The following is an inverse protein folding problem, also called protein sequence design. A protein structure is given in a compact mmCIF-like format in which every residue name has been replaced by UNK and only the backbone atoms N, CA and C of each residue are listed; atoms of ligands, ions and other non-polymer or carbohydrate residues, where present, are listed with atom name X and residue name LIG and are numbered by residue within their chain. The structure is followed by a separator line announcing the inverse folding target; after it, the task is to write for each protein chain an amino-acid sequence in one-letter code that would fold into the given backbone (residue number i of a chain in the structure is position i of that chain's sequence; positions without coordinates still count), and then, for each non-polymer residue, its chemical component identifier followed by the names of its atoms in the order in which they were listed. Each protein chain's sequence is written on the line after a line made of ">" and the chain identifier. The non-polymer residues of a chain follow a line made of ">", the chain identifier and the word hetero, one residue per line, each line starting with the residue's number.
data_IF_657484457246
#
_entry.id   IF_657484457246
#
_cell.length_a   1.000
_cell.length_b   1.000
_cell.length_c   1.000
_cell.angle_alpha   90.00
_cell.angle_beta   90.00
_cell.angle_gamma   90.00
#
_symmetry.space_group_name_H-M   'P 1'
#
loop_
_entity.id
_entity.type
_entity.pdbx_description
1 polymer ?
#
# COMPACT_ATOMS: atom_id res chain seq x y z
N UNK A 1 15.85 -20.27 -7.17
CA UNK A 1 14.81 -20.57 -5.18
C UNK A 1 14.16 -19.77 -5.29
N UNK A 2 12.67 -19.12 -5.04
CA UNK A 2 11.70 -18.30 -4.30
C UNK A 2 12.80 -18.16 -3.20
N UNK A 3 12.90 -16.97 -2.68
CA UNK A 3 13.32 -16.32 -1.26
C UNK A 3 12.50 -15.26 -1.02
N UNK A 4 11.14 -15.31 -0.45
CA UNK A 4 10.14 -14.62 0.42
C UNK A 4 10.50 -13.85 1.90
N UNK A 5 11.22 -14.67 2.43
CA UNK A 5 11.39 -14.45 3.46
C UNK A 5 12.82 -13.67 3.73
N UNK A 6 13.42 -13.17 2.41
CA UNK A 6 14.72 -12.78 2.28
C UNK A 6 14.28 -11.42 2.15
N UNK A 7 13.27 -11.25 1.85
CA UNK A 7 12.78 -9.96 1.09
C UNK A 7 12.55 -9.01 2.23
N UNK A 8 11.95 -9.04 3.18
CA UNK A 8 11.78 -8.75 5.00
C UNK A 8 12.49 -7.41 5.07
N UNK A 9 13.95 -7.49 4.73
CA UNK A 9 14.97 -6.74 4.84
C UNK A 9 14.61 -5.73 3.79
N UNK A 10 14.08 -6.02 2.68
CA UNK A 10 14.06 -5.05 1.42
C UNK A 10 12.64 -4.44 1.26
N UNK A 11 12.70 -3.01 2.28
CA UNK A 11 11.84 -2.07 1.13
C UNK A 11 10.30 -2.17 0.16
N UNK A 12 11.15 -2.54 -1.04
CA UNK A 12 10.78 -1.98 -2.21
C UNK A 12 10.46 -3.68 -2.82
N UNK A 13 10.25 -4.81 -1.88
CA UNK A 13 10.42 -6.00 -2.11
C UNK A 13 9.00 -6.32 -1.58
N UNK A 14 9.16 -5.73 -0.38
CA UNK A 14 7.73 -6.23 0.67
C UNK A 14 6.66 -5.98 0.40
N UNK A 15 6.45 -4.71 0.28
CA UNK A 15 5.52 -4.00 -0.43
C UNK A 15 4.64 -4.64 -1.01
N UNK A 16 5.63 -4.95 -2.29
CA UNK A 16 4.61 -5.84 -3.60
C UNK A 16 4.21 -7.10 -3.23
N UNK A 17 4.73 -7.86 -1.90
CA UNK A 17 4.68 -8.51 -1.62
C UNK A 17 3.11 -9.14 -0.83
N UNK A 18 3.21 -7.89 0.07
CA UNK A 18 1.30 -7.64 0.66
C UNK A 18 0.77 -7.45 -0.73
N UNK A 19 1.35 -6.33 -0.73
CA UNK A 19 0.23 -5.88 -1.93
C UNK A 19 -0.64 -7.28 -2.79
N UNK A 20 0.22 -8.29 -3.07
CA UNK A 20 -0.36 -9.50 -3.67
C UNK A 20 -0.80 -10.29 -2.98
N UNK A 21 -0.61 -10.25 -1.27
CA UNK A 21 -1.20 -10.79 -0.25
C UNK A 21 -2.68 -10.25 -0.52
N UNK A 22 -2.77 -9.39 -0.13
CA UNK A 22 -4.51 -8.21 -0.38
C UNK A 22 -5.05 -8.94 -1.71
N UNK A 23 -3.96 -9.30 -2.89
CA UNK A 23 -5.54 -10.27 -3.77
C UNK A 23 -5.71 -11.16 -3.32
N UNK A 24 -5.30 -12.30 -2.77
CA UNK A 24 -5.47 -13.17 -2.15
C UNK A 24 -6.55 -13.06 -0.91
N UNK A 25 -6.27 -12.55 0.25
CA UNK A 25 -7.08 -11.33 0.89
C UNK A 25 -8.25 -11.60 0.12
N UNK A 26 -8.68 -10.37 -0.59
CA UNK A 26 -9.59 -9.81 -1.24
C UNK A 26 -10.39 -11.08 -1.85
N UNK A 27 -9.93 -11.69 -2.74
CA UNK A 27 -10.76 -13.34 -3.44
C UNK A 27 -10.98 -13.92 -2.26
N UNK A 28 -10.64 -14.18 -1.28
CA UNK A 28 -11.03 -15.47 -0.36
C UNK A 28 -12.28 -14.49 0.47
N UNK A 29 -12.10 -13.24 0.69
CA UNK A 29 -13.18 -12.44 1.14
C UNK A 29 -14.49 -11.99 0.19
N UNK A 30 -14.10 -11.99 -0.94
CA UNK A 30 -15.40 -12.42 -2.37
C UNK A 30 -15.69 -13.79 -1.71
N UNK A 31 -15.39 -14.82 -1.51
CA UNK A 31 -16.13 -16.18 -1.66
C UNK A 31 -16.99 -16.32 -0.18
N UNK A 32 -16.33 -15.81 0.43
CA UNK A 32 -16.69 -15.75 2.02
C UNK A 32 -17.87 -14.85 2.38
N UNK A 33 -17.78 -13.93 1.57
CA UNK A 33 -19.17 -12.43 1.34
C UNK A 33 -20.47 -13.34 0.97
N UNK A 34 -20.60 -14.75 0.28
CA UNK A 34 -21.53 -15.88 0.14
C UNK A 34 -22.06 -16.44 1.08
N UNK A 35 -20.75 -16.62 1.95
CA UNK A 35 -21.19 -17.99 3.40
C UNK A 35 -21.16 -17.16 4.46
N UNK A 36 -20.65 -16.35 4.67
CA UNK A 36 -20.41 -15.34 6.04
C UNK A 36 -21.61 -14.54 6.36
N UNK A 37 -22.75 -13.98 6.98
CA UNK A 37 -23.69 -12.95 6.53
C UNK A 37 -22.77 -11.87 7.37
N UNK A 38 -21.53 -11.83 8.20
CA UNK A 38 -20.78 -10.47 8.82
C UNK A 38 -19.77 -10.59 7.81
N UNK A 39 -19.53 -10.79 6.71
CA UNK A 39 -18.53 -10.45 5.69
C UNK A 39 -19.25 -10.00 4.48
N UNK A 40 -19.10 -8.22 4.13
CA UNK A 40 -20.32 -7.54 3.27
C UNK A 40 -18.89 -8.12 2.29
N UNK A 41 -19.70 -7.79 0.97
CA UNK A 41 -19.20 -7.58 -0.25
C UNK A 41 -18.51 -6.68 -0.81
N UNK A 42 -18.65 -5.62 0.04
CA UNK A 42 -17.53 -4.48 -0.03
C UNK A 42 -16.14 -4.88 0.68
N UNK A 43 -15.81 -5.21 1.95
CA UNK A 43 -14.78 -5.71 2.37
C UNK A 43 -13.60 -6.37 1.33
N UNK A 44 -14.38 -6.89 0.35
CA UNK A 44 -13.52 -7.73 -0.90
C UNK A 44 -13.00 -6.82 -1.85
N UNK A 45 -14.12 -5.65 -1.82
CA UNK A 45 -13.47 -4.10 -2.90
C UNK A 45 -12.40 -3.36 -2.03
N UNK A 46 -12.50 -3.26 -0.56
CA UNK A 46 -11.59 -2.37 -0.20
C UNK A 46 -9.82 -3.27 0.28
N UNK A 47 -10.16 -4.46 0.35
CA UNK A 47 -8.97 -5.15 0.39
C UNK A 47 -8.08 -5.56 -1.16
N UNK A 48 -9.18 -5.31 -1.96
CA UNK A 48 -8.54 -5.65 -3.70
C UNK A 48 -7.96 -3.77 -3.82
N UNK A 49 -8.59 -2.80 -3.31
CA UNK A 49 -8.74 -1.28 -3.90
C UNK A 49 -8.18 -0.82 -2.94
N UNK A 50 -7.43 -0.72 -0.99
CA UNK A 50 -7.15 -0.05 -0.63
C UNK A 50 -5.78 -1.01 -0.13
N UNK A 51 -5.92 -1.75 0.13
CA UNK A 51 -5.09 -2.96 0.09
C UNK A 51 -4.05 -3.29 -1.01
N UNK A 52 -4.32 -3.81 -1.83
CA UNK A 52 -3.46 -4.65 -2.89
C UNK A 52 -2.94 -3.53 -4.29
N UNK A 53 -4.19 -2.54 -4.87
CA UNK A 53 -3.79 -1.56 -5.76
C UNK A 53 -3.13 -0.39 -4.71
N UNK A 54 -3.65 0.09 -3.63
CA UNK A 54 -2.93 1.10 -2.96
C UNK A 54 -1.29 0.80 -2.99
N UNK A 55 -1.33 -0.60 -2.24
CA UNK A 55 0.05 -0.79 -1.82
C UNK A 55 0.86 -1.24 -3.17
N UNK A 56 0.66 -1.90 -4.12
CA UNK A 56 1.46 -1.96 -5.31
C UNK A 56 1.85 -0.49 -5.96
N UNK A 57 0.66 0.08 -6.28
CA UNK A 57 1.02 1.67 -6.76
C UNK A 57 1.71 2.11 -6.17
N UNK A 58 1.68 2.38 -4.66
CA UNK A 58 3.16 2.89 -4.14
C UNK A 58 4.43 2.79 -4.08
N UNK A 59 4.39 1.37 -4.39
CA UNK A 59 5.56 0.51 -4.07
C UNK A 59 6.33 1.52 -5.59
N UNK A 60 5.15 0.73 -6.65
CA UNK A 60 5.84 1.00 -8.12
C UNK A 60 6.09 2.42 -8.46
N UNK A 61 5.62 3.04 -8.08
CA UNK A 61 5.39 4.90 -8.45
C UNK A 61 6.76 4.95 -7.18
N UNK A 62 6.78 4.75 -6.21
CA UNK A 62 8.39 4.51 -5.46
C UNK A 62 9.64 4.32 -6.20
N UNK A 63 9.41 2.85 -7.03
CA UNK A 63 10.46 2.35 -7.59
C UNK A 63 10.52 3.49 -9.07
N UNK A 64 9.65 3.56 -9.87
CA UNK A 64 9.78 3.96 -11.05
C UNK A 64 10.47 5.71 -10.65
N UNK A 65 10.16 6.65 -9.88
CA UNK A 65 10.39 7.19 -9.55
C UNK A 65 12.07 7.63 -9.03
N UNK A 66 13.06 7.06 -8.11
CA UNK A 66 13.75 6.62 -8.63
C UNK A 66 14.88 6.03 -9.33
N UNK A 67 13.75 5.39 -10.62
CA UNK A 67 14.88 4.48 -11.56
C UNK A 67 14.90 5.44 -12.79
N UNK A 68 13.85 6.04 -12.77
CA UNK A 68 13.83 7.40 -13.99
C UNK A 68 14.60 9.12 -13.78
N UNK A 69 15.02 8.94 -12.37
CA UNK A 69 15.87 9.87 -11.76
C UNK A 69 17.37 9.60 -11.58
N UNK A 70 17.41 8.09 -12.00
CA UNK A 70 19.17 7.90 -12.03
C UNK A 70 19.73 7.60 -10.97
N UNK A 71 18.49 7.40 -9.45
CA UNK A 71 18.78 7.04 -8.20
C UNK A 71 18.92 5.74 -7.96
N UNK A 72 19.52 5.54 -6.56
CA UNK A 72 19.80 4.21 -6.32
C UNK A 72 18.96 3.80 -5.90
N UNK A 73 17.73 2.70 -6.21
CA UNK A 73 16.63 1.69 -6.09
C UNK A 73 16.32 1.51 -4.33
N UNK A 74 16.44 2.72 -3.31
CA UNK A 74 16.25 2.14 -2.03
C UNK A 74 15.13 2.67 -1.35
N UNK A 75 14.45 2.81 -0.31
CA UNK A 75 13.21 3.44 -0.07
C UNK A 75 13.76 4.06 1.28
N UNK A 76 13.68 5.54 1.19
CA UNK A 76 13.43 6.05 2.32
C UNK A 76 12.96 5.87 3.56
N UNK A 77 13.29 6.38 4.15
CA UNK A 77 12.32 6.02 5.94
C UNK A 77 11.16 6.61 5.71
N UNK A 78 10.76 8.04 5.48
CA UNK A 78 9.43 8.08 4.99
C UNK A 78 8.29 7.68 4.55
N UNK A 79 9.54 6.82 2.97
CA UNK A 79 8.64 5.87 2.29
C UNK A 79 8.03 4.83 2.48
N UNK A 80 9.33 4.11 3.71
CA UNK A 80 9.02 3.03 4.87
C UNK A 80 7.77 3.28 5.31
N UNK A 81 7.85 4.38 6.38
CA UNK A 81 6.36 4.72 7.09
C UNK A 81 5.22 4.90 5.67
N UNK A 82 5.07 5.71 5.08
CA UNK A 82 4.20 5.37 3.78
C UNK A 82 3.61 3.80 3.19
N UNK A 83 4.57 3.02 3.03
CA UNK A 83 4.69 1.29 3.31
C UNK A 83 3.54 0.77 4.22
N UNK A 84 3.89 1.43 5.35
CA UNK A 84 3.28 0.65 6.68
C UNK A 84 2.13 1.49 6.75
N UNK A 85 1.84 2.88 6.72
CA UNK A 85 0.83 3.25 6.80
C UNK A 85 -0.25 3.12 5.92
N UNK A 86 -0.28 2.51 4.69
CA UNK A 86 -1.22 2.33 3.80
C UNK A 86 -1.82 0.82 4.64
N UNK A 87 -0.84 -0.44 4.59
CA UNK A 87 -1.38 -1.43 5.08
C UNK A 87 -2.31 -0.93 6.07
N UNK A 88 -1.62 -0.68 7.11
CA UNK A 88 -2.47 -0.35 8.24
C UNK A 88 -3.97 0.46 7.58
N UNK A 89 -4.34 1.48 7.20
CA UNK A 89 -5.28 1.72 6.61
C UNK A 89 -6.39 0.67 6.13
N UNK A 90 -5.42 -0.55 5.13
CA UNK A 90 -6.22 -1.00 4.54
C UNK A 90 -6.73 -2.26 5.39
N UNK A 91 -6.08 -2.37 7.12
CA UNK A 91 -6.74 -3.50 7.37
C UNK A 91 -7.67 -2.63 8.42
N UNK A 92 -7.64 -1.57 8.39
CA UNK A 92 -8.77 -0.78 9.34
C UNK A 92 -10.08 -0.88 8.42
N UNK A 93 -9.81 -0.46 7.41
CA UNK A 93 -11.07 -0.57 6.39
C UNK A 93 -11.56 -1.62 6.36
N UNK A 94 -11.02 -2.76 6.01
CA UNK A 94 -11.06 -4.58 6.00
C UNK A 94 -11.85 -4.96 7.44
N UNK A 95 -11.06 -5.15 8.68
CA UNK A 95 -11.27 -5.57 9.60
C UNK A 95 -12.35 -4.79 10.30
N UNK A 96 -12.20 -3.30 10.66
CA UNK A 96 -13.51 -2.73 11.88
C UNK A 96 -14.52 -3.08 11.44
N UNK A 97 -15.17 -3.07 10.01
CA UNK A 97 -16.70 -2.94 9.23
C UNK A 97 -16.92 -5.01 10.01
N UNK A 98 -16.19 -5.83 10.11
CA UNK A 98 -16.24 -6.98 10.37
C UNK A 98 -16.20 -7.27 11.58
N UNK A 99 -15.25 -7.36 12.32
CA UNK A 99 -14.97 -7.66 13.85
C UNK A 99 -15.71 -6.22 14.62
N UNK A 100 -15.77 -5.03 14.49
CA UNK A 100 -16.50 -4.22 15.52
C UNK A 100 -17.42 -3.34 15.08
N UNK A 101 -18.82 -3.61 14.38
CA UNK A 101 -19.46 -2.41 13.54
C UNK A 101 -20.02 -1.32 13.75
N UNK A 102 -19.67 -1.25 15.54
CA UNK A 102 -20.06 -0.33 16.64
C UNK A 102 -18.79 1.07 15.65
N UNK A 103 -18.19 0.56 15.17
CA UNK A 103 -16.91 1.17 15.08
C UNK A 103 -16.58 1.93 13.85
N UNK A 104 -18.13 1.47 12.98
CA UNK A 104 -17.18 1.65 11.55
C UNK A 104 -17.05 2.80 11.14
N UNK A 105 -18.07 4.14 11.89
CA UNK A 105 -17.64 5.60 10.98
C UNK A 105 -16.09 6.17 11.86
N UNK A 106 -15.82 5.88 12.83
CA UNK A 106 -14.83 6.42 13.54
C UNK A 106 -13.84 5.51 12.31
N UNK A 107 -13.41 4.08 12.48
CA UNK A 107 -12.48 3.23 11.33
C UNK A 107 -12.60 3.54 10.41
N UNK A 108 -13.59 4.17 9.65
CA UNK A 108 -13.82 4.73 8.23
C UNK A 108 -12.74 6.24 8.30
N UNK A 109 -12.96 7.09 8.99
CA UNK A 109 -12.24 8.59 8.99
C UNK A 109 -10.65 7.64 9.04
N UNK A 110 -10.52 6.96 10.33
CA UNK A 110 -8.75 7.28 10.52
C UNK A 110 -8.30 6.32 9.51
N UNK A 111 -9.26 5.19 8.69
CA UNK A 111 -8.53 4.82 7.73
C UNK A 111 -8.22 5.32 6.22
N UNK A 112 -9.54 6.52 6.30
CA UNK A 112 -9.24 8.01 5.20
C UNK A 112 -7.91 8.16 5.44
N UNK A 113 -7.61 8.78 6.88
CA UNK A 113 -6.72 9.62 6.81
C UNK A 113 -5.27 8.61 6.99
N UNK A 114 -5.14 7.69 7.26
CA UNK A 114 -4.12 6.78 7.24
C UNK A 114 -3.92 6.99 5.29
N UNK A 115 -4.46 5.88 4.77
CA UNK A 115 -4.45 6.46 3.06
C UNK A 115 -3.98 7.83 2.49
N UNK A 116 -5.03 8.97 3.24
CA UNK A 116 -3.94 10.03 2.43
C UNK A 116 -2.76 10.22 3.05
N UNK A 117 -2.80 10.37 4.25
CA UNK A 117 -1.06 10.25 4.97
C UNK A 117 -0.23 9.80 4.17
N UNK A 118 -0.49 8.56 3.72
CA UNK A 118 0.69 7.75 2.97
C UNK A 118 0.76 8.37 1.34
N UNK A 119 0.20 8.63 0.85
CA UNK A 119 0.40 9.29 -0.48
C UNK A 119 1.24 10.54 -0.03
N UNK A 120 0.32 11.35 1.12
CA UNK A 120 1.10 12.85 1.26
C UNK A 120 2.60 12.72 1.65
N UNK A 121 2.90 11.37 2.18
CA UNK A 121 4.44 11.16 2.42
C UNK A 121 5.18 10.81 0.97
N UNK A 122 4.42 10.33 0.09
CA UNK A 122 5.11 9.75 -1.13
C UNK A 122 5.31 11.16 -1.86
N UNK A 123 4.35 12.01 -1.88
CA UNK A 123 4.60 13.53 -2.33
C UNK A 123 4.93 14.27 -1.96
N UNK A 124 5.24 14.54 -0.73
CA UNK A 124 6.27 15.56 -0.12
C UNK A 124 8.21 14.78 -0.31
N UNK A 125 7.94 13.83 -0.24
CA UNK A 125 9.46 12.75 -0.55
C UNK A 125 9.78 13.13 -1.92
N UNK A 126 8.92 12.65 -3.14
CA UNK A 126 9.39 12.34 -4.22
C UNK A 126 9.38 13.82 -5.59
N UNK A 127 8.38 14.80 -4.65
CA UNK A 127 8.50 15.72 -5.34
C UNK A 127 9.40 16.23 -6.15
N UNK A 128 10.41 16.52 -4.99
CA UNK A 128 11.36 17.53 -5.14
C UNK A 128 12.74 16.80 -6.20
N UNK A 129 12.44 15.47 -6.23
CA UNK A 129 13.22 14.18 -6.57
C UNK A 129 12.74 14.36 -8.07
N UNK A 130 12.01 14.63 -8.23
CA UNK A 130 11.16 14.54 -9.43
C UNK A 130 11.33 15.76 -10.02
N UNK A 131 11.31 16.72 -9.84
CA UNK A 131 11.40 18.06 -10.47
C UNK A 131 12.78 18.44 -10.91
N UNK A 132 13.85 17.63 -9.84
CA UNK A 132 15.48 18.21 -10.53
C UNK A 132 15.53 17.22 -11.85
N UNK A 133 17.04 17.51 -12.50
CA UNK A 133 17.68 16.71 -13.52
C UNK A 133 18.05 15.58 -12.47
N UNK A 134 18.19 14.19 -13.51
CA UNK A 134 18.56 13.00 -13.77
C UNK A 134 19.88 13.43 -12.67
N UNK A 135 20.26 12.70 -12.11
CA UNK A 135 21.78 12.56 -11.28
C UNK A 135 22.46 11.92 -12.08
N UNK A 136 22.42 11.34 -13.22
CA UNK A 136 23.50 10.27 -14.31
C UNK A 136 23.67 11.04 -15.50
N UNK A 137 23.05 12.86 -15.57
CA UNK A 137 23.42 13.78 -16.79
C UNK A 137 22.52 12.90 -17.61
N UNK A 138 22.65 11.99 -17.86
CA UNK A 138 21.36 11.18 -19.27
C UNK A 138 19.91 12.28 -19.22
N UNK A 139 19.11 12.55 -20.64
CA UNK A 139 18.42 12.98 -20.42
C UNK A 139 16.95 12.89 -19.72
N UNK A 140 16.38 13.80 -19.24
CA UNK A 140 15.56 13.30 -18.48
C UNK A 140 15.73 14.21 -16.84
#
# INVERSE_FOLDING_TARGET
>A
RWRSLATRCVPMLWILHLGHAWIVVALALKGLAGLVPAVMPSAAVHALTVGAIGSLTLGMMSRVALGHTGRVIVASTPIIAAFIVINVSAIIRVVIPIAVPGFYLPGLIVAGLLWSSAFALFIIHYTPILMQPRIDGKPG
#
